data_IF_945896486930
#
_entry.id   IF_945896486930
#
_cell.length_a   1.000
_cell.length_b   1.000
_cell.length_c   1.000
_cell.angle_alpha   90.00
_cell.angle_beta   90.00
_cell.angle_gamma   90.00
#
_symmetry.space_group_name_H-M   'P 1'
#
loop_
_entity.id
_entity.type
_entity.pdbx_description
1 polymer ?
#
# COMPACT_ATOMS: atom_id res chain seq x y z
N UNK A 1 -26.16 8.33 4.09
CA UNK A 1 -25.65 8.98 2.40
C UNK A 1 -25.18 10.12 2.82
N UNK A 2 -25.52 11.15 3.54
CA UNK A 2 -24.91 12.63 3.69
C UNK A 2 -23.40 12.59 4.42
N UNK A 3 -23.34 11.12 5.24
CA UNK A 3 -21.85 11.05 5.76
C UNK A 3 -20.69 10.29 4.85
N UNK A 4 -21.19 9.82 4.06
CA UNK A 4 -20.20 9.51 2.90
C UNK A 4 -20.16 10.29 2.01
N UNK A 5 -20.86 10.82 1.88
CA UNK A 5 -21.05 12.16 0.39
C UNK A 5 -19.65 13.46 1.17
N UNK A 6 -19.66 13.52 2.63
CA UNK A 6 -19.42 14.38 2.84
C UNK A 6 -17.85 14.26 3.27
N UNK A 7 -17.08 12.59 3.38
CA UNK A 7 -16.46 12.26 3.46
C UNK A 7 -15.76 11.96 2.17
N UNK A 8 -16.14 11.42 0.68
CA UNK A 8 -15.53 11.70 -0.35
C UNK A 8 -15.80 12.95 -0.90
N UNK A 9 -16.04 14.01 -0.67
CA UNK A 9 -16.29 15.48 -0.72
C UNK A 9 -14.58 15.88 -0.19
N UNK A 10 -14.48 15.63 0.85
CA UNK A 10 -13.45 16.27 1.66
C UNK A 10 -11.78 15.46 1.20
N UNK A 11 -12.30 14.05 0.91
CA UNK A 11 -10.91 13.40 0.55
C UNK A 11 -10.87 14.09 -1.25
N UNK A 12 -11.74 14.11 -1.80
CA UNK A 12 -11.49 14.62 -3.00
C UNK A 12 -11.19 16.07 -3.13
N UNK A 13 -11.25 17.15 -2.50
CA UNK A 13 -10.91 18.16 -2.35
C UNK A 13 -9.13 18.26 -1.73
N UNK A 14 -8.88 17.48 -0.86
CA UNK A 14 -7.96 17.21 -0.20
C UNK A 14 -6.95 16.95 -1.26
N UNK A 15 -7.30 15.80 -2.24
CA UNK A 15 -6.31 15.06 -3.01
C UNK A 15 -6.21 15.82 -4.11
N UNK A 16 -7.12 16.42 -4.86
CA UNK A 16 -6.70 17.38 -5.86
C UNK A 16 -6.13 18.36 -5.48
N UNK A 17 -5.69 18.77 -4.48
CA UNK A 17 -5.23 20.49 -3.98
C UNK A 17 -3.70 19.26 -3.81
N UNK A 18 -3.56 18.60 -3.07
CA UNK A 18 -2.13 17.78 -3.22
C UNK A 18 -1.88 17.07 -4.69
N UNK A 19 -2.51 16.82 -5.32
CA UNK A 19 -1.86 16.69 -6.50
C UNK A 19 -1.27 18.05 -7.60
N UNK A 20 -2.19 19.03 -7.36
CA UNK A 20 -1.98 20.56 -8.04
C UNK A 20 -0.65 20.91 -7.69
N UNK A 21 -0.40 20.71 -5.97
CA UNK A 21 1.36 21.21 -5.68
C UNK A 21 2.45 20.23 -5.71
N UNK A 22 2.12 18.67 -6.11
CA UNK A 22 2.63 18.04 -5.98
C UNK A 22 2.97 17.22 -5.15
N UNK A 23 2.50 16.80 -4.36
CA UNK A 23 3.06 16.10 -2.75
C UNK A 23 2.23 14.96 -3.03
N UNK A 24 2.99 14.07 -2.64
CA UNK A 24 2.93 12.51 -2.44
C UNK A 24 1.97 12.21 -1.83
N UNK A 25 0.91 12.13 -1.63
CA UNK A 25 -0.22 11.74 -0.45
C UNK A 25 -0.81 10.65 -0.80
N UNK A 26 -1.03 9.70 0.67
CA UNK A 26 -2.14 8.84 0.47
C UNK A 26 -3.73 9.01 0.14
N UNK A 27 -4.36 8.14 -0.48
CA UNK A 27 -5.41 8.17 -0.57
C UNK A 27 -6.75 7.69 0.18
N UNK A 28 -5.53 6.36 0.52
CA UNK A 28 -6.44 5.38 1.50
C UNK A 28 -6.38 6.61 3.39
N UNK A 29 -5.14 7.36 3.42
CA UNK A 29 -5.74 7.89 4.92
C UNK A 29 -6.70 9.05 4.30
N UNK A 30 -6.50 9.82 3.51
CA UNK A 30 -7.52 10.69 3.18
C UNK A 30 -8.86 10.30 3.30
N UNK A 31 -9.38 8.96 2.74
CA UNK A 31 -10.63 8.18 2.79
C UNK A 31 -11.35 8.49 4.45
N UNK A 32 -10.21 7.51 4.77
CA UNK A 32 -10.12 6.93 6.25
C UNK A 32 -10.36 8.18 7.02
N UNK A 33 -9.69 9.19 7.17
CA UNK A 33 -9.56 10.41 8.10
C UNK A 33 -11.47 11.45 7.26
N UNK A 34 -11.84 10.97 6.39
CA UNK A 34 -12.55 12.07 5.71
C UNK A 34 -13.67 10.88 6.58
N UNK A 35 -14.00 10.08 6.56
CA UNK A 35 -14.97 9.03 6.93
C UNK A 35 -15.40 9.05 8.66
N UNK A 36 -13.57 9.37 9.69
CA UNK A 36 -13.86 9.21 10.67
C UNK A 36 -14.35 10.60 11.22
N UNK A 37 -13.79 11.82 10.75
CA UNK A 37 -14.12 12.56 10.74
C UNK A 37 -15.55 13.16 10.61
N UNK A 38 -16.40 12.54 9.50
CA UNK A 38 -17.69 13.06 9.13
C UNK A 38 -18.27 12.10 10.11
N UNK A 39 -18.19 11.34 10.62
CA UNK A 39 -18.81 10.23 11.82
C UNK A 39 -18.61 11.21 13.07
N UNK A 40 -17.11 11.38 13.31
CA UNK A 40 -17.26 12.29 14.62
C UNK A 40 -17.71 13.66 14.82
N UNK A 41 -18.11 14.19 13.54
CA UNK A 41 -18.76 15.39 13.80
C UNK A 41 -19.90 15.34 13.68
N UNK A 42 -20.72 14.04 13.01
CA UNK A 42 -22.04 14.26 13.55
C UNK A 42 -22.57 13.52 14.48
N UNK A 43 -21.77 12.57 15.35
CA UNK A 43 -22.39 11.56 16.39
C UNK A 43 -21.59 11.67 17.43
N UNK A 44 -20.55 12.85 17.49
CA UNK A 44 -19.72 12.54 18.48
C UNK A 44 -18.44 11.96 18.70
N UNK A 45 -17.50 11.71 19.31
CA UNK A 45 -16.47 10.48 19.34
C UNK A 45 -16.39 9.24 19.89
N UNK A 46 -17.79 8.74 20.43
CA UNK A 46 -18.34 7.48 20.45
C UNK A 46 -18.60 6.53 19.71
N UNK A 47 -18.82 7.41 18.41
CA UNK A 47 -19.34 6.60 17.22
C UNK A 47 -18.30 6.31 16.40
N UNK A 48 -17.26 6.23 16.73
CA UNK A 48 -15.91 5.62 16.28
C UNK A 48 -15.56 3.96 17.07
N UNK A 49 -15.12 2.97 15.88
CA UNK A 49 -14.70 2.02 16.45
C UNK A 49 -12.82 1.92 16.77
N UNK A 50 -12.80 2.59 18.12
CA UNK A 50 -11.29 2.80 18.06
C UNK A 50 -10.60 1.57 18.18
N UNK A 51 -10.62 0.19 18.39
CA UNK A 51 -9.99 -0.92 17.93
C UNK A 51 -9.84 -1.41 16.28
N UNK A 52 -10.87 -0.60 15.77
CA UNK A 52 -10.70 -0.91 13.82
C UNK A 52 -10.06 0.08 13.23
N UNK A 53 -10.00 1.27 13.83
CA UNK A 53 -9.18 2.75 13.58
C UNK A 53 -7.49 2.55 14.16
N UNK A 54 -7.30 1.64 15.19
CA UNK A 54 -6.36 1.17 16.11
C UNK A 54 -5.56 0.28 14.78
N UNK A 55 -6.17 -0.54 14.62
CA UNK A 55 -5.41 -1.62 12.95
C UNK A 55 -5.59 -1.28 12.20
N UNK A 56 -5.99 -0.57 11.63
CA UNK A 56 -5.93 0.45 10.22
C UNK A 56 -4.64 1.14 10.40
N UNK A 57 -4.34 2.32 11.56
CA UNK A 57 -3.30 2.48 11.74
C UNK A 57 -2.05 1.98 12.20
N UNK A 58 -2.19 0.98 12.45
CA UNK A 58 -1.26 -0.26 12.83
C UNK A 58 -0.80 -0.77 11.32
N UNK A 59 -1.72 -1.08 10.33
CA UNK A 59 -1.63 -1.65 8.89
C UNK A 59 -0.37 -0.49 8.27
N UNK A 60 -0.51 0.52 8.68
CA UNK A 60 0.31 1.81 7.78
C UNK A 60 1.39 1.80 8.01
N UNK A 61 1.97 1.02 9.27
CA UNK A 61 3.29 0.90 9.47
C UNK A 61 3.88 -0.47 9.18
N UNK A 62 3.17 -1.57 9.69
CA UNK A 62 3.42 -2.78 8.94
C UNK A 62 3.42 -3.11 7.81
N UNK A 63 2.95 -2.34 6.90
CA UNK A 63 2.60 -2.90 5.35
C UNK A 63 3.95 -2.38 4.50
N UNK A 64 4.29 -0.78 4.55
CA UNK A 64 5.93 -0.05 4.54
C UNK A 64 7.20 -1.07 4.67
N UNK A 65 7.07 -1.78 6.09
CA UNK A 65 8.02 -2.43 6.67
C UNK A 65 7.87 -3.76 6.03
N UNK A 66 7.30 -4.48 5.90
CA UNK A 66 7.01 -5.94 5.12
C UNK A 66 7.48 -5.61 3.41
N UNK A 67 7.13 -4.32 2.99
CA UNK A 67 7.12 -4.35 1.92
C UNK A 67 8.44 -4.18 1.50
N UNK A 68 9.39 -2.99 2.75
CA UNK A 68 10.66 -3.38 2.60
C UNK A 68 11.94 -4.28 2.75
N UNK A 69 11.09 -5.47 3.59
CA UNK A 69 11.83 -6.25 3.93
C UNK A 69 11.87 -7.30 2.32
N UNK A 70 10.61 -7.35 1.86
CA UNK A 70 10.18 -8.20 0.38
C UNK A 70 11.19 -7.57 -0.20
N UNK A 71 11.46 -6.30 -0.58
CA UNK A 71 12.25 -5.44 -1.90
C UNK A 71 13.71 -5.91 -1.53
N UNK A 72 14.40 -6.04 -0.35
CA UNK A 72 15.46 -6.14 0.50
C UNK A 72 15.74 -7.54 0.33
N UNK A 73 15.12 -8.02 0.18
CA UNK A 73 15.51 -9.72 0.00
C UNK A 73 15.13 -10.16 -1.45
N UNK A 74 14.55 -9.58 -2.18
CA UNK A 74 14.55 -9.70 -3.57
C UNK A 74 16.06 -9.16 -4.35
N UNK A 75 16.39 -8.11 -3.72
CA UNK A 75 17.77 -7.23 -3.89
C UNK A 75 18.87 -8.05 -3.80
N UNK A 76 18.61 -8.82 -2.86
CA UNK A 76 19.44 -9.26 -1.81
C UNK A 76 19.75 -10.52 -3.22
N UNK A 77 18.83 -11.24 -3.35
CA UNK A 77 18.61 -12.91 -4.00
C UNK A 77 18.96 -12.49 -5.69
N UNK A 78 18.49 -10.86 -5.88
CA UNK A 78 19.17 -10.66 -7.56
C UNK A 78 20.39 -10.07 -7.78
N UNK A 79 21.23 -10.15 -6.68
CA UNK A 79 22.60 -9.51 -6.64
C UNK A 79 23.16 -10.39 -6.23
N UNK A 80 23.12 -11.72 -5.59
CA UNK A 80 23.89 -12.62 -5.20
C UNK A 80 23.71 -13.69 -6.62
N UNK A 81 22.47 -13.97 -6.96
CA UNK A 81 22.05 -15.40 -8.22
C UNK A 81 22.51 -14.42 -9.87
N UNK A 82 22.18 -13.20 -9.89
CA UNK A 82 22.60 -12.71 -11.72
C UNK A 82 23.67 -11.91 -11.23
N UNK A 83 23.68 -10.80 -10.75
CA UNK A 83 24.60 -9.06 -10.87
C UNK A 83 25.97 -9.95 -10.91
N UNK A 84 25.88 -10.37 -9.38
CA UNK A 84 27.63 -10.91 -9.13
C UNK A 84 28.18 -12.20 -9.67
N UNK A 85 27.67 -12.71 -10.85
CA UNK A 85 28.00 -13.92 -11.73
C UNK A 85 28.69 -13.28 -12.56
N UNK A 86 29.75 -13.92 -13.15
CA UNK A 86 31.03 -13.65 -14.17
C UNK A 86 30.07 -13.83 -15.91
N UNK A 87 29.23 -14.80 -15.83
CA UNK A 87 27.85 -14.73 -16.85
C UNK A 87 26.90 -13.82 -16.44
N UNK A 88 26.46 -13.31 -16.24
CA UNK A 88 25.56 -12.51 -16.28
C UNK A 88 24.35 -12.41 -16.95
N UNK A 89 24.63 -13.16 -18.18
CA UNK A 89 23.43 -13.60 -19.48
C UNK A 89 22.94 -14.66 -19.02
N UNK A 90 23.58 -15.79 -19.57
CA UNK A 90 23.65 -17.35 -18.46
C UNK A 90 22.58 -17.16 -17.15
N UNK A 91 22.89 -16.59 -16.08
CA UNK A 91 22.86 -16.47 -14.61
C UNK A 91 21.14 -15.77 -14.73
N UNK A 92 21.24 -14.88 -15.83
CA UNK A 92 19.74 -13.88 -15.69
C UNK A 92 18.43 -14.75 -16.64
N UNK A 93 19.12 -15.52 -17.45
CA UNK A 93 18.11 -16.37 -18.38
C UNK A 93 17.77 -17.57 -17.43
N UNK A 94 18.51 -18.03 -16.68
CA UNK A 94 17.72 -19.13 -15.46
C UNK A 94 16.87 -18.22 -14.55
N UNK A 95 17.51 -17.55 -14.08
CA UNK A 95 16.75 -16.90 -12.85
C UNK A 95 15.66 -16.25 -12.88
N UNK A 96 15.61 -15.34 -14.01
CA UNK A 96 14.58 -14.36 -14.37
C UNK A 96 13.76 -14.69 -14.89
N UNK A 97 12.69 -16.23 -15.33
CA UNK A 97 11.87 -17.32 -15.41
C UNK A 97 11.30 -16.99 -13.70
N UNK A 98 12.10 -18.04 -12.99
CA UNK A 98 11.78 -18.17 -11.66
C UNK A 98 11.22 -17.10 -11.10
N UNK A 99 11.65 -15.99 -10.94
CA UNK A 99 11.51 -14.87 -10.19
C UNK A 99 9.64 -14.11 -10.81
N UNK A 100 9.96 -13.93 -12.04
CA UNK A 100 8.53 -14.10 -13.07
C UNK A 100 7.26 -15.32 -12.56
N UNK A 101 8.03 -16.16 -12.60
CA UNK A 101 6.97 -17.40 -11.84
C UNK A 101 6.65 -17.01 -10.53
N UNK A 102 7.27 -16.79 -9.35
CA UNK A 102 7.28 -16.35 -8.12
C UNK A 102 5.90 -14.84 -8.02
N UNK A 103 6.69 -14.37 -9.02
CA UNK A 103 5.55 -12.63 -9.05
C UNK A 103 4.08 -13.24 -9.75
N UNK A 104 4.08 -13.51 -10.38
CA UNK A 104 2.96 -14.53 -11.13
C UNK A 104 2.12 -15.65 -10.45
N UNK A 105 2.44 -16.21 -9.80
CA UNK A 105 1.93 -16.75 -8.57
C UNK A 105 1.33 -15.96 -7.52
N UNK A 106 1.93 -15.20 -7.36
CA UNK A 106 1.63 -14.84 -5.73
C UNK A 106 0.22 -13.28 -6.28
N UNK A 107 0.73 -12.74 -7.03
CA UNK A 107 -0.73 -12.28 -8.27
C UNK A 107 -1.67 -12.94 -8.32
N UNK A 108 -1.56 -14.27 -8.75
CA UNK A 108 -2.90 -15.02 -9.26
C UNK A 108 -3.44 -15.29 -7.67
N UNK A 109 -2.69 -15.76 -6.73
CA UNK A 109 -3.18 -16.13 -5.24
C UNK A 109 -3.99 -14.75 -5.25
N UNK A 110 -3.61 -13.61 -4.74
CA UNK A 110 -4.48 -12.28 -4.47
C UNK A 110 -5.58 -12.27 -5.29
N UNK A 111 -5.47 -12.65 -6.57
CA UNK A 111 -6.92 -12.69 -7.37
C UNK A 111 -7.91 -13.51 -7.03
N UNK A 112 -7.62 -14.53 -6.60
CA UNK A 112 -8.87 -15.73 -6.27
C UNK A 112 -9.23 -15.54 -4.90
N UNK A 113 -8.81 -14.66 -4.04
CA UNK A 113 -9.36 -14.31 -2.96
C UNK A 113 -10.06 -12.86 -2.71
#
# INVERSE_FOLDING_TARGET
>A
MWLMTAALLAAAVWLNFATAVGAPVSTTHSIVGGVLGAGIAAAGWSIADWYQVGMIAASWIISPVLGGVIAATFLYVIKRTITYKSDVLTAANRMVPFLVAVMAWAFGTYLML
#
